data_IF_930455605234
#
_entry.id   IF_930455605234
#
_cell.length_a   1.000
_cell.length_b   1.000
_cell.length_c   1.000
_cell.angle_alpha   90.00
_cell.angle_beta   90.00
_cell.angle_gamma   90.00
#
_symmetry.space_group_name_H-M   'P 1'
#
loop_
_entity.id
_entity.type
_entity.pdbx_description
1 polymer ?
#
# COMPACT_ATOMS: atom_id res chain seq x y z
N UNK A 1 20.05 26.81 -53.87
CA UNK A 1 21.14 27.31 -53.30
C UNK A 1 21.92 26.29 -52.26
N UNK A 2 22.99 25.80 -52.58
CA UNK A 2 23.55 24.35 -51.26
C UNK A 2 23.94 24.94 -50.67
N UNK A 3 23.96 24.82 -49.21
CA UNK A 3 24.73 24.64 -48.06
C UNK A 3 24.97 23.38 -47.20
N UNK A 4 26.42 22.82 -47.39
CA UNK A 4 27.32 21.72 -46.46
C UNK A 4 27.11 21.80 -45.46
N UNK A 5 27.26 21.11 -44.30
CA UNK A 5 27.03 21.25 -43.19
C UNK A 5 28.74 21.06 -42.91
N UNK A 6 29.73 21.46 -41.90
CA UNK A 6 30.78 21.17 -41.38
C UNK A 6 30.88 20.07 -40.53
N UNK A 7 31.50 18.97 -40.57
CA UNK A 7 32.35 17.96 -39.71
C UNK A 7 32.79 18.89 -38.76
N UNK A 8 32.82 18.79 -36.95
CA UNK A 8 33.89 18.92 -35.79
C UNK A 8 34.65 17.66 -35.50
N UNK A 9 35.34 17.19 -35.77
CA UNK A 9 35.93 15.96 -35.08
C UNK A 9 36.27 16.41 -33.70
N UNK A 10 36.23 15.60 -32.50
CA UNK A 10 36.86 15.81 -30.99
C UNK A 10 37.00 14.96 -31.11
N UNK A 11 38.63 14.20 -30.80
CA UNK A 11 39.12 13.59 -30.43
C UNK A 11 39.16 12.84 -28.95
N UNK A 12 39.58 11.59 -28.94
CA UNK A 12 39.58 10.66 -27.91
C UNK A 12 40.35 11.19 -27.24
N UNK A 13 40.75 11.11 -25.31
CA UNK A 13 41.37 11.46 -24.36
C UNK A 13 41.24 10.09 -23.63
N UNK A 14 41.93 8.98 -23.76
CA UNK A 14 42.50 8.12 -23.31
C UNK A 14 43.08 8.25 -21.92
N UNK A 15 42.42 8.32 -20.82
CA UNK A 15 43.25 8.72 -19.59
C UNK A 15 43.24 6.59 -18.91
N UNK A 16 44.12 6.42 -18.82
CA UNK A 16 44.45 4.99 -18.03
C UNK A 16 44.78 5.17 -16.53
N UNK A 17 43.72 4.95 -15.44
CA UNK A 17 44.15 5.87 -14.30
C UNK A 17 44.03 3.99 -13.94
N UNK A 18 45.42 3.36 -12.72
CA UNK A 18 45.74 2.79 -12.25
C UNK A 18 44.35 1.54 -11.28
N UNK A 19 44.50 0.64 -11.08
CA UNK A 19 44.04 -0.71 -10.24
C UNK A 19 44.93 0.15 -8.94
N UNK A 20 43.91 0.75 -8.15
CA UNK A 20 44.25 0.58 -6.43
C UNK A 20 43.28 -0.54 -5.86
N UNK A 21 44.07 -1.44 -5.62
CA UNK A 21 43.16 -2.35 -4.62
C UNK A 21 43.33 -2.07 -3.58
N UNK A 22 42.23 -1.56 -2.85
CA UNK A 22 41.98 -1.15 -1.62
C UNK A 22 40.31 -2.08 -0.92
N UNK A 23 41.35 -2.74 -0.30
CA UNK A 23 40.43 -3.22 0.77
C UNK A 23 39.84 -3.05 1.61
N UNK A 24 39.28 -1.78 1.48
CA UNK A 24 38.38 -1.21 2.71
C UNK A 24 37.27 -2.22 2.92
N UNK A 25 37.64 -3.16 4.07
CA UNK A 25 36.44 -3.74 5.02
C UNK A 25 35.48 -2.58 5.40
N UNK A 26 34.50 -2.16 4.59
CA UNK A 26 33.45 -1.14 5.47
C UNK A 26 33.46 -2.18 6.55
N UNK A 27 33.11 -2.08 8.18
CA UNK A 27 32.58 -2.82 9.19
C UNK A 27 31.19 -2.03 9.03
N UNK A 28 30.25 -2.74 8.55
CA UNK A 28 28.92 -2.11 9.04
C UNK A 28 28.41 -1.91 10.43
N UNK A 29 28.60 -0.62 10.65
CA UNK A 29 28.22 0.02 12.50
C UNK A 29 26.65 -1.11 12.58
N UNK A 30 27.03 -1.66 14.04
CA UNK A 30 25.77 -2.57 14.34
C UNK A 30 24.98 -1.63 14.53
N UNK A 31 23.67 -1.99 13.37
CA UNK A 31 22.56 -1.21 13.32
C UNK A 31 22.17 -1.01 15.04
N UNK A 32 21.92 -0.07 15.43
CA UNK A 32 21.57 1.09 16.68
C UNK A 32 20.12 -0.22 16.50
N UNK A 33 19.83 -1.14 17.21
CA UNK A 33 18.37 -1.59 17.45
C UNK A 33 17.82 0.24 18.05
N UNK A 34 16.46 0.19 17.00
CA UNK A 34 15.68 1.62 17.86
C UNK A 34 15.18 0.96 19.00
N UNK A 35 15.31 2.20 19.60
CA UNK A 35 14.40 2.15 21.21
C UNK A 35 13.18 1.69 21.17
N UNK A 36 12.52 1.13 22.47
CA UNK A 36 11.03 0.66 22.13
C UNK A 36 10.39 2.47 22.51
N UNK A 37 9.25 1.94 21.80
CA UNK A 37 8.16 3.60 22.06
C UNK A 37 7.96 3.81 23.33
N UNK A 38 7.93 4.57 24.77
CA UNK A 38 7.47 4.95 25.39
C UNK A 38 5.74 4.49 25.78
N UNK A 39 5.46 4.49 26.84
CA UNK A 39 4.31 3.96 27.08
C UNK A 39 3.56 4.96 27.07
N UNK A 40 3.82 6.25 26.87
CA UNK A 40 3.09 7.39 26.22
C UNK A 40 2.62 7.70 24.58
N UNK A 41 3.72 6.55 24.09
CA UNK A 41 3.76 6.73 22.43
C UNK A 41 2.70 5.42 22.19
N UNK A 42 2.25 4.73 22.98
CA UNK A 42 2.03 3.16 23.07
C UNK A 42 0.07 3.68 23.12
N UNK A 43 -0.08 4.05 24.29
CA UNK A 43 -1.02 4.80 24.77
C UNK A 43 -1.84 5.92 23.47
N UNK A 44 -1.08 7.04 22.86
CA UNK A 44 -1.23 7.20 22.14
C UNK A 44 -1.76 6.51 20.97
N UNK A 45 -1.02 6.15 20.31
CA UNK A 45 -1.22 4.84 19.13
C UNK A 45 -2.58 4.67 19.49
N UNK A 46 -2.92 3.50 20.45
CA UNK A 46 -4.35 2.80 21.17
C UNK A 46 -5.49 3.89 20.39
N UNK A 47 -5.13 5.01 21.26
CA UNK A 47 -6.16 6.08 20.96
C UNK A 47 -6.89 6.49 19.81
N UNK A 48 -5.84 6.95 18.99
CA UNK A 48 -5.92 6.90 17.71
C UNK A 48 -6.26 5.49 16.56
N UNK A 49 -5.64 4.99 16.83
CA UNK A 49 -6.35 3.81 16.26
C UNK A 49 -7.95 3.19 16.24
N UNK A 50 -8.46 3.11 17.71
CA UNK A 50 -9.75 3.09 18.37
C UNK A 50 -10.57 3.63 17.28
N UNK A 51 -10.14 5.34 17.79
CA UNK A 51 -10.76 6.46 16.66
C UNK A 51 -10.48 6.56 15.25
N UNK A 52 -9.93 5.82 14.79
CA UNK A 52 -9.58 6.04 13.23
C UNK A 52 -10.31 4.75 12.60
N UNK A 53 -10.83 3.62 13.57
CA UNK A 53 -11.22 2.47 13.51
C UNK A 53 -12.93 2.74 12.98
N UNK A 54 -13.27 3.96 14.36
CA UNK A 54 -14.43 4.09 14.87
C UNK A 54 -15.05 5.28 13.53
N UNK A 55 -14.13 5.67 13.05
CA UNK A 55 -14.33 6.97 11.65
C UNK A 55 -14.70 6.21 10.61
N UNK A 56 -13.84 5.21 10.15
CA UNK A 56 -13.93 4.32 9.36
C UNK A 56 -15.10 3.55 9.03
N UNK A 57 -15.38 3.10 10.13
CA UNK A 57 -16.77 2.39 10.22
C UNK A 57 -18.10 2.88 10.35
N UNK A 58 -18.29 4.43 10.52
CA UNK A 58 -19.31 5.32 10.32
C UNK A 58 -19.23 5.59 9.05
N UNK A 59 -17.94 5.96 8.51
CA UNK A 59 -18.07 5.99 6.66
C UNK A 59 -18.24 5.53 5.96
N UNK A 60 -18.02 4.23 6.28
CA UNK A 60 -18.82 3.06 5.45
C UNK A 60 -20.04 2.45 5.78
N UNK A 61 -20.71 2.66 7.14
CA UNK A 61 -22.22 2.68 6.87
C UNK A 61 -22.97 4.29 6.32
N UNK A 62 -22.01 5.31 6.62
CA UNK A 62 -22.65 6.17 5.71
C UNK A 62 -22.87 6.85 4.57
N UNK A 63 -22.26 5.65 3.77
CA UNK A 63 -22.53 5.63 2.45
C UNK A 63 -23.57 4.38 1.94
N UNK A 64 -23.53 3.51 2.84
CA UNK A 64 -25.29 3.09 2.76
C UNK A 64 -26.50 3.98 2.57
N UNK A 65 -27.35 3.37 1.91
CA UNK A 65 -28.59 4.38 1.53
C UNK A 65 -29.24 4.10 2.96
N UNK A 66 -30.57 4.79 3.21
CA UNK A 66 -31.47 4.99 4.20
C UNK A 66 -30.95 5.22 5.69
N UNK A 67 -31.97 4.90 6.40
CA UNK A 67 -31.97 6.23 7.73
C UNK A 67 -30.55 5.79 8.95
N UNK A 68 -29.90 4.59 8.98
CA UNK A 68 -28.63 4.08 9.18
C UNK A 68 -27.85 4.84 8.70
N UNK A 69 -27.96 5.24 7.31
CA UNK A 69 -26.49 5.53 6.62
C UNK A 69 -26.27 7.70 7.43
N UNK A 70 -28.06 8.07 7.24
CA UNK A 70 -27.82 9.44 7.78
C UNK A 70 -28.22 9.43 9.08
N UNK A 71 -27.39 8.42 10.00
CA UNK A 71 -27.36 8.26 11.67
C UNK A 71 -25.61 8.50 11.46
N UNK A 72 -25.51 7.78 10.58
CA UNK A 72 -23.69 7.46 10.75
C UNK A 72 -23.24 8.74 9.79
N UNK A 73 -23.55 9.20 8.53
CA UNK A 73 -23.13 10.61 8.18
C UNK A 73 -23.44 11.83 9.49
N UNK A 74 -24.87 11.40 10.49
CA UNK A 74 -24.37 12.94 11.12
C UNK A 74 -23.52 12.74 12.73
N UNK A 75 -23.09 11.49 12.99
CA UNK A 75 -21.85 10.88 13.46
C UNK A 75 -20.93 11.42 13.16
N UNK A 76 -20.50 11.16 11.79
CA UNK A 76 -19.22 11.57 11.34
C UNK A 76 -18.96 13.25 10.97
N UNK A 77 -19.83 14.20 11.05
CA UNK A 77 -20.04 15.53 10.93
C UNK A 77 -19.51 15.91 11.86
N UNK A 78 -19.87 15.01 13.82
CA UNK A 78 -18.95 15.65 15.01
C UNK A 78 -17.83 14.99 15.32
N UNK A 79 -16.88 14.31 14.59
CA UNK A 79 -15.52 13.51 14.23
C UNK A 79 -14.59 14.65 14.74
N UNK A 80 -14.48 15.89 14.66
CA UNK A 80 -13.77 16.80 14.88
C UNK A 80 -13.85 17.19 16.08
N UNK A 81 -14.92 17.65 17.27
CA UNK A 81 -15.13 17.49 18.59
C UNK A 81 -14.68 16.06 19.42
N UNK A 82 -15.28 15.43 18.72
CA UNK A 82 -15.51 13.58 19.61
C UNK A 82 -13.14 13.17 19.03
N UNK A 83 -12.64 13.41 18.12
CA UNK A 83 -10.54 13.08 18.24
C UNK A 83 -10.70 14.12 19.38
N UNK A 84 -10.84 15.53 19.36
CA UNK A 84 -10.43 16.22 20.32
C UNK A 84 -10.85 15.75 22.01
N UNK A 85 -11.86 14.74 21.59
CA UNK A 85 -12.15 14.57 23.62
C UNK A 85 -11.84 12.95 23.73
N UNK A 86 -11.14 12.27 22.90
CA UNK A 86 -10.94 11.04 22.76
C UNK A 86 -9.44 10.51 22.79
N UNK A 87 -8.84 11.25 22.10
CA UNK A 87 -7.58 11.14 21.39
C UNK A 87 -6.47 12.51 22.44
N UNK A 88 -6.02 11.87 23.59
CA UNK A 88 -4.92 12.84 24.00
C UNK A 88 -3.77 13.49 23.62
N UNK A 89 -2.89 14.23 23.83
CA UNK A 89 -2.20 15.11 23.44
C UNK A 89 -1.01 14.57 22.36
N UNK A 90 -0.59 14.55 21.01
CA UNK A 90 0.48 13.72 20.47
C UNK A 90 1.54 14.06 21.08
N UNK A 91 2.33 13.25 21.64
CA UNK A 91 3.90 13.55 22.12
C UNK A 91 4.76 13.63 21.26
N UNK A 92 5.04 13.83 19.86
CA UNK A 92 5.90 14.40 19.35
C UNK A 92 5.36 15.19 17.82
N UNK A 93 6.86 16.04 17.52
CA UNK A 93 6.20 16.61 16.05
C UNK A 93 5.47 15.74 14.94
N UNK A 94 5.71 14.42 14.68
CA UNK A 94 5.34 14.07 13.40
C UNK A 94 3.89 13.43 13.99
N UNK A 95 3.94 12.71 15.39
CA UNK A 95 2.41 12.51 15.72
C UNK A 95 1.21 13.68 16.05
N UNK A 96 1.62 14.82 16.11
CA UNK A 96 0.79 15.83 16.01
C UNK A 96 0.33 16.26 14.26
N UNK A 97 1.64 15.78 13.49
CA UNK A 97 1.08 16.14 11.78
C UNK A 97 -0.09 14.70 11.54
N UNK A 98 0.05 13.90 11.99
CA UNK A 98 -0.85 12.60 12.00
C UNK A 98 -2.23 12.95 12.39
N UNK A 99 -2.22 13.58 13.70
CA UNK A 99 -3.56 14.33 14.83
C UNK A 99 -4.25 15.60 13.35
N UNK A 100 -3.10 16.27 12.78
CA UNK A 100 -3.74 16.72 12.41
C UNK A 100 -4.59 16.76 10.99
N UNK A 101 -3.50 15.16 10.07
CA UNK A 101 -4.43 15.17 9.44
C UNK A 101 -5.55 14.38 9.40
N UNK A 102 -5.76 13.75 10.66
CA UNK A 102 -7.54 12.96 11.25
C UNK A 102 -8.12 14.13 11.00
N UNK A 103 -7.86 15.39 11.98
CA UNK A 103 -8.42 16.42 12.17
C UNK A 103 -9.03 17.03 10.82
N UNK A 104 -8.36 16.84 9.77
CA UNK A 104 -8.76 17.43 8.02
C UNK A 104 -9.44 16.60 7.53
N UNK A 105 -9.58 15.55 7.60
CA UNK A 105 -10.62 14.17 7.23
C UNK A 105 -11.45 14.61 8.01
N UNK A 106 -12.01 14.94 9.02
CA UNK A 106 -12.94 15.16 10.36
C UNK A 106 -13.65 15.96 9.58
N UNK A 107 -12.87 17.32 8.97
CA UNK A 107 -13.45 18.60 8.69
C UNK A 107 -14.37 18.59 7.09
N UNK A 108 -13.09 17.46 5.71
CA UNK A 108 -14.36 16.90 4.97
C UNK A 108 -15.70 16.29 5.49
N UNK A 109 -15.11 15.53 6.21
CA UNK A 109 -16.70 14.18 7.14
C UNK A 109 -17.40 15.40 7.35
N UNK A 110 -17.08 16.57 7.92
CA UNK A 110 -18.12 17.78 8.75
C UNK A 110 -18.83 18.42 7.28
N UNK A 111 -18.40 18.65 6.40
CA UNK A 111 -18.83 19.21 5.12
C UNK A 111 -19.53 18.02 4.03
N UNK A 112 -19.62 17.30 4.85
CA UNK A 112 -20.18 16.00 3.85
C UNK A 112 -19.27 15.55 2.53
N UNK A 113 -18.65 15.40 2.44
CA UNK A 113 -17.54 15.19 1.55
C UNK A 113 -17.00 13.81 1.83
N UNK A 114 -17.77 12.83 2.09
CA UNK A 114 -16.80 11.20 2.47
C UNK A 114 -15.84 10.70 1.81
N UNK A 115 -15.76 11.19 0.60
CA UNK A 115 -14.72 10.74 -0.32
C UNK A 115 -12.87 11.25 0.02
N UNK A 116 -13.43 12.59 0.10
CA UNK A 116 -12.13 13.16 0.78
C UNK A 116 -11.90 13.26 2.15
N UNK A 117 -12.82 12.64 2.99
CA UNK A 117 -12.37 12.20 4.46
C UNK A 117 -11.81 11.08 4.64
N UNK A 118 -12.56 10.12 3.77
CA UNK A 118 -12.26 8.89 3.76
C UNK A 118 -10.39 8.87 2.90
N UNK A 119 -10.50 9.38 2.00
CA UNK A 119 -8.70 9.48 1.47
C UNK A 119 -7.85 10.11 2.09
N UNK A 120 -7.92 11.42 3.13
CA UNK A 120 -7.44 12.11 4.49
C UNK A 120 -6.71 10.87 5.45
N UNK A 121 -8.39 10.41 5.84
CA UNK A 121 -7.70 9.40 6.94
C UNK A 121 -7.23 8.21 6.20
N UNK A 122 -7.02 7.63 5.28
CA UNK A 122 -6.00 6.27 4.35
C UNK A 122 -4.60 6.92 4.71
N UNK A 123 -4.71 8.53 4.16
CA UNK A 123 -3.31 9.03 4.03
C UNK A 123 -2.93 9.21 5.50
N UNK A 124 -3.50 9.52 6.40
CA UNK A 124 -2.98 9.55 7.57
C UNK A 124 -2.47 8.30 8.57
N UNK A 125 -3.34 7.02 7.97
CA UNK A 125 -3.09 5.57 8.65
C UNK A 125 -1.46 5.61 8.39
N UNK A 126 -0.48 6.03 7.93
CA UNK A 126 0.72 5.70 7.40
C UNK A 126 1.80 6.55 7.83
N UNK A 127 0.90 8.11 8.47
CA UNK A 127 1.92 8.31 9.37
C UNK A 127 1.26 8.19 11.28
N UNK A 128 0.32 7.51 11.15
CA UNK A 128 -0.31 6.85 12.00
C UNK A 128 0.52 6.09 13.27
N UNK A 129 1.62 4.86 12.51
CA UNK A 129 2.26 3.62 12.03
C UNK A 129 3.77 4.32 12.11
N UNK A 130 3.69 5.39 12.08
CA UNK A 130 5.54 6.38 12.10
C UNK A 130 5.55 6.62 13.61
N UNK A 131 7.13 5.88 13.60
CA UNK A 131 7.55 6.54 14.97
C UNK A 131 7.94 8.21 14.85
N UNK A 132 8.21 8.42 16.46
CA UNK A 132 8.27 10.10 16.82
C UNK A 132 9.28 10.67 15.80
N UNK A 133 10.66 9.65 15.76
CA UNK A 133 11.76 9.43 14.29
C UNK A 133 11.57 9.40 13.48
N UNK A 134 10.64 9.02 12.93
CA UNK A 134 10.37 9.04 11.37
C UNK A 134 10.40 7.59 10.57
N UNK A 135 10.90 6.83 11.68
CA UNK A 135 10.71 5.09 10.84
C UNK A 135 9.65 4.76 11.08
N UNK A 136 9.68 3.77 10.54
CA UNK A 136 8.42 2.62 10.68
C UNK A 136 8.97 2.11 11.87
N UNK A 137 7.62 1.52 12.96
CA UNK A 137 8.05 0.73 13.85
C UNK A 137 8.69 -0.65 13.38
N UNK A 138 9.48 -0.35 14.15
CA UNK A 138 10.42 -1.44 14.23
C UNK A 138 9.67 -2.93 14.56
N UNK A 139 10.41 -3.88 13.52
CA UNK A 139 10.11 -5.50 14.09
C UNK A 139 10.72 -5.74 15.26
N UNK A 140 10.59 -6.52 16.06
CA UNK A 140 11.23 -7.11 16.97
C UNK A 140 11.93 -8.07 16.43
N UNK A 141 13.81 -7.29 16.41
CA UNK A 141 14.74 -8.25 16.08
C UNK A 141 15.04 -7.55 14.25
N UNK A 142 14.53 -6.42 13.93
CA UNK A 142 15.11 -5.66 12.85
C UNK A 142 14.71 -6.71 11.30
N UNK A 143 14.91 -6.33 10.41
CA UNK A 143 14.49 -6.90 9.65
C UNK A 143 15.64 -7.88 9.08
N UNK A 144 15.40 -9.57 9.20
CA UNK A 144 16.42 -10.43 9.15
C UNK A 144 16.86 -10.75 7.77
N UNK A 145 18.04 -11.11 7.60
CA UNK A 145 18.64 -11.31 5.90
C UNK A 145 17.42 -11.79 5.10
N UNK A 146 16.57 -12.77 5.61
CA UNK A 146 15.46 -13.23 4.59
C UNK A 146 14.19 -12.01 4.47
N UNK A 147 14.07 -10.90 4.63
CA UNK A 147 12.87 -9.96 4.41
C UNK A 147 14.15 -9.16 3.57
N UNK A 148 13.56 -9.05 2.63
CA UNK A 148 14.63 -8.31 1.23
C UNK A 148 13.24 -7.75 0.30
N UNK A 149 14.14 -6.66 -0.20
CA UNK A 149 13.35 -5.73 -1.30
C UNK A 149 13.28 -6.50 -2.62
N UNK A 150 12.03 -6.32 -3.43
CA UNK A 150 12.11 -7.31 -4.65
C UNK A 150 12.15 -6.65 -5.85
N UNK A 151 13.51 -6.79 -5.96
CA UNK A 151 13.29 -5.36 -7.44
C UNK A 151 12.64 -5.81 -8.68
N UNK A 152 12.28 -6.95 -9.26
CA UNK A 152 11.37 -7.26 -10.33
C UNK A 152 10.02 -6.89 -9.97
N UNK A 153 9.17 -7.19 -8.11
CA UNK A 153 8.34 -6.76 -7.79
C UNK A 153 8.37 -5.43 -7.60
N UNK A 154 9.46 -4.58 -7.61
CA UNK A 154 9.93 -2.93 -7.16
C UNK A 154 9.09 -2.48 -8.99
N UNK A 155 9.74 -2.97 -9.49
CA UNK A 155 9.52 -2.58 -10.96
C UNK A 155 8.90 -2.35 -11.56
N UNK A 156 7.85 -3.63 -11.66
CA UNK A 156 6.26 -3.56 -11.90
C UNK A 156 5.46 -2.75 -11.10
N UNK A 157 5.54 -3.03 -9.88
CA UNK A 157 4.88 -1.64 -9.02
C UNK A 157 4.96 -0.28 -9.24
N UNK A 158 6.48 0.39 -9.31
CA UNK A 158 6.50 1.46 -10.11
C UNK A 158 5.82 1.49 -11.80
N UNK A 159 6.28 0.58 -12.69
CA UNK A 159 5.55 0.95 -13.60
C UNK A 159 3.67 1.05 -13.80
N UNK A 160 2.79 0.28 -12.55
CA UNK A 160 1.83 0.26 -12.27
C UNK A 160 1.07 1.27 -11.56
N UNK A 161 1.61 1.78 -10.79
CA UNK A 161 1.83 3.57 -9.86
C UNK A 161 1.82 4.57 -10.30
N UNK A 162 3.07 4.31 -11.76
CA UNK A 162 3.25 5.62 -12.37
C UNK A 162 4.77 6.46 -11.05
N UNK A 163 4.69 6.24 -10.26
CA UNK A 163 5.95 6.78 -8.93
C UNK A 163 7.18 6.09 -9.04
N UNK A 164 7.77 6.82 -9.34
CA UNK A 164 9.93 6.19 -9.11
C UNK A 164 10.11 5.98 -7.91
N UNK A 165 10.83 5.11 -7.47
CA UNK A 165 10.81 4.83 -6.58
C UNK A 165 10.25 3.95 -5.20
N UNK A 166 8.81 3.41 -5.82
CA UNK A 166 7.95 2.09 -5.74
C UNK A 166 8.92 0.89 -5.53
N UNK A 167 8.64 0.63 -3.87
CA UNK A 167 9.73 -0.76 -3.45
C UNK A 167 8.67 -1.55 -2.73
N UNK A 168 8.92 -3.19 -3.31
CA UNK A 168 8.13 -4.02 -2.79
C UNK A 168 9.27 -5.03 -1.99
N UNK A 169 8.54 -4.91 -0.44
CA UNK A 169 9.50 -5.77 0.43
C UNK A 169 8.70 -7.06 0.32
N UNK A 170 9.40 -7.82 0.53
CA UNK A 170 8.86 -9.30 0.98
C UNK A 170 9.48 -9.68 1.93
N UNK A 171 8.91 -9.77 3.16
CA UNK A 171 9.15 -9.94 4.65
C UNK A 171 9.05 -11.70 4.53
N UNK A 172 10.15 -11.70 5.93
CA UNK A 172 10.09 -13.57 5.78
C UNK A 172 9.35 -13.07 6.98
N UNK A 173 8.75 -14.92 7.23
CA UNK A 173 7.63 -15.16 8.47
C UNK A 173 8.08 -14.60 9.39
N UNK A 174 9.15 -15.09 10.60
CA UNK A 174 9.50 -14.31 11.80
C UNK A 174 8.99 -12.79 11.29
N UNK A 175 10.01 -12.25 10.95
CA UNK A 175 9.59 -10.54 10.75
C UNK A 175 8.08 -10.17 10.47
N UNK A 176 7.84 -10.78 9.48
CA UNK A 176 5.98 -10.28 9.50
C UNK A 176 5.29 -10.73 10.89
N UNK A 177 5.21 -11.97 11.60
CA UNK A 177 4.63 -12.03 12.43
C UNK A 177 5.11 -11.28 13.88
N UNK A 178 6.52 -10.93 13.54
CA UNK A 178 6.84 -10.24 14.94
C UNK A 178 6.32 -8.33 14.24
N UNK A 179 6.10 -7.60 13.11
CA UNK A 179 5.63 -6.73 12.56
C UNK A 179 4.22 -6.51 13.61
N UNK A 180 3.41 -7.86 12.65
CA UNK A 180 2.55 -7.78 13.27
C UNK A 180 1.59 -7.75 14.08
N UNK A 181 2.28 -8.31 15.27
CA UNK A 181 2.34 -8.03 16.62
C UNK A 181 3.03 -6.80 17.23
N UNK A 182 3.59 -6.35 16.89
CA UNK A 182 4.20 -4.52 17.21
C UNK A 182 3.12 -3.68 17.05
N UNK A 183 2.60 -3.81 15.35
CA UNK A 183 1.22 -2.99 15.18
C UNK A 183 0.28 -3.24 15.82
N UNK A 184 0.11 -4.31 16.23
CA UNK A 184 -1.11 -5.45 16.95
C UNK A 184 -1.17 -4.39 18.43
N UNK A 185 -0.15 -4.46 19.11
CA UNK A 185 0.53 -3.73 20.38
C UNK A 185 0.16 -2.19 20.23
N UNK A 186 0.47 -1.32 19.55
CA UNK A 186 0.86 0.09 19.10
C UNK A 186 -1.05 0.49 18.97
N UNK A 187 -1.78 -0.36 18.12
CA UNK A 187 -2.98 0.44 18.09
C UNK A 187 -3.80 -1.03 18.06
N UNK A 188 -4.01 -1.48 19.58
CA UNK A 188 -5.08 -2.10 20.47
C UNK A 188 -5.35 -3.27 19.33
N UNK A 189 -5.24 -3.74 19.04
CA UNK A 189 -5.56 -4.62 17.66
C UNK A 189 -6.14 -4.59 16.33
N UNK A 190 -6.13 -3.10 16.39
CA UNK A 190 -6.68 -2.57 15.14
C UNK A 190 -6.06 -3.93 13.66
N UNK A 191 -4.99 -3.70 13.98
CA UNK A 191 -4.15 -4.16 12.57
C UNK A 191 -4.52 -5.84 12.32
N UNK A 192 -5.22 -6.11 11.03
CA UNK A 192 -5.62 -7.28 10.92
C UNK A 192 -4.32 -8.10 10.56
N UNK A 193 -4.33 -9.51 11.36
CA UNK A 193 -3.38 -10.59 11.65
C UNK A 193 -3.73 -10.92 10.09
N UNK A 194 -4.39 -11.27 9.40
CA UNK A 194 -4.64 -11.97 8.08
C UNK A 194 -4.46 -10.99 7.16
N UNK A 195 -3.71 -9.73 6.93
CA UNK A 195 -2.91 -9.04 6.11
C UNK A 195 -2.42 -9.65 4.87
N UNK A 196 -2.77 -9.38 3.68
CA UNK A 196 -2.00 -9.99 2.42
C UNK A 196 -0.49 -8.89 2.14
N UNK A 197 -1.01 -7.59 1.96
CA UNK A 197 -0.25 -6.48 2.18
C UNK A 197 -0.68 -5.32 2.98
N UNK A 198 0.22 -4.37 2.81
CA UNK A 198 -0.14 -3.00 2.93
C UNK A 198 1.29 -1.81 2.51
N UNK A 199 0.76 -0.65 2.22
CA UNK A 199 1.57 0.03 2.30
C UNK A 199 2.41 0.84 3.51
N UNK A 200 3.71 1.43 3.57
CA UNK A 200 4.12 2.10 4.38
C UNK A 200 5.18 3.11 3.72
N UNK A 201 5.39 4.44 4.48
CA UNK A 201 6.23 5.71 3.75
C UNK A 201 6.07 5.86 2.97
N UNK A 202 4.54 6.07 1.81
CA UNK A 202 4.24 6.12 1.01
C UNK A 202 4.29 5.58 -0.12
N UNK A 203 5.73 4.75 -0.37
CA UNK A 203 6.15 4.11 -1.51
C UNK A 203 6.35 2.91 -1.59
N UNK A 204 6.20 2.29 -0.15
CA UNK A 204 6.30 1.31 -0.11
C UNK A 204 5.38 0.22 0.38
N UNK A 205 5.08 -1.06 -0.68
CA UNK A 205 4.49 -1.92 -0.67
C UNK A 205 5.24 -3.06 -0.12
N UNK A 206 4.29 -3.39 1.44
CA UNK A 206 4.99 -4.66 1.92
C UNK A 206 4.06 -6.25 2.16
N UNK A 207 4.53 -6.80 1.55
CA UNK A 207 3.64 -8.18 1.27
C UNK A 207 3.88 -9.35 2.31
N UNK A 208 2.87 -9.84 2.62
CA UNK A 208 3.12 -10.72 3.60
C UNK A 208 4.05 -12.38 2.94
N UNK A 209 4.61 -12.62 3.56
CA UNK A 209 5.21 -13.98 2.77
C UNK A 209 4.90 -15.03 2.37
N UNK A 210 3.83 -15.45 2.77
CA UNK A 210 2.43 -16.58 1.49
C UNK A 210 2.76 -15.48 -0.04
N UNK A 211 2.12 -14.87 0.11
CA UNK A 211 2.40 -13.23 -1.19
C UNK A 211 3.53 -13.31 -1.89
N UNK A 212 4.35 -12.99 -1.34
CA UNK A 212 6.01 -13.27 -1.99
C UNK A 212 6.61 -14.60 -2.41
N UNK A 213 6.14 -15.68 -1.68
CA UNK A 213 6.29 -17.07 -2.12
C UNK A 213 5.66 -17.11 -3.37
N UNK A 214 4.10 -16.80 -3.36
CA UNK A 214 3.77 -17.24 -4.91
C UNK A 214 3.90 -16.40 -5.84
N UNK A 215 4.49 -14.98 -5.77
CA UNK A 215 5.11 -14.50 -6.86
C UNK A 215 5.83 -14.67 -6.91
N UNK A 216 7.37 -15.17 -6.38
CA UNK A 216 8.45 -15.48 -6.59
C UNK A 216 8.18 -16.75 -7.40
N UNK A 217 7.45 -18.07 -7.03
CA UNK A 217 7.01 -19.00 -8.12
C UNK A 217 6.63 -18.80 -9.54
N UNK A 218 5.74 -17.42 -9.27
CA UNK A 218 5.32 -16.88 -10.56
C UNK A 218 6.68 -16.26 -11.66
N UNK A 219 7.54 -15.78 -10.71
CA UNK A 219 7.75 -14.35 -11.80
C UNK A 219 9.59 -15.71 -11.82
N UNK A 220 10.14 -16.41 -10.82
CA UNK A 220 11.32 -16.26 -11.17
C UNK A 220 11.28 -18.24 -11.08
N UNK A 221 10.00 -19.41 -11.17
CA UNK A 221 10.19 -20.18 -11.75
C UNK A 221 9.15 -20.43 -12.68
N UNK A 222 8.63 -19.46 -13.44
CA UNK A 222 7.55 -19.53 -14.34
C UNK A 222 6.25 -20.11 -13.90
N UNK A 223 5.75 -20.39 -13.09
CA UNK A 223 4.64 -21.18 -12.33
C UNK A 223 3.64 -20.75 -12.85
N UNK A 224 2.44 -21.16 -13.40
CA UNK A 224 1.68 -21.08 -14.05
C UNK A 224 0.42 -22.32 -14.20
N UNK A 225 -0.52 -22.33 -12.66
CA UNK A 225 -1.62 -22.78 -12.55
C UNK A 225 -2.39 -22.91 -13.31
N UNK A 226 -2.99 -23.99 -13.76
CA UNK A 226 -4.25 -24.12 -14.88
C UNK A 226 -5.46 -23.68 -14.35
N UNK A 227 -5.43 -24.11 -13.53
CA UNK A 227 -6.78 -23.91 -12.47
C UNK A 227 -6.86 -23.92 -11.34
N UNK A 228 -8.49 -24.66 -10.36
CA UNK A 228 -8.52 -24.50 -9.19
C UNK A 228 -8.17 -23.45 -8.49
N UNK A 229 -8.05 -24.20 -6.89
CA UNK A 229 -7.54 -22.94 -6.18
C UNK A 229 -6.54 -22.49 -5.84
N UNK A 230 -5.37 -22.81 -6.68
CA UNK A 230 -3.82 -22.44 -6.60
C UNK A 230 -4.08 -21.12 -7.57
N UNK A 231 -4.73 -21.39 -8.53
CA UNK A 231 -4.84 -20.22 -9.50
C UNK A 231 -5.54 -19.12 -9.08
N UNK A 232 -6.51 -19.47 -8.53
CA UNK A 232 -7.46 -18.31 -7.24
C UNK A 232 -6.30 -17.59 -6.65
N UNK A 233 -5.61 -18.59 -6.28
CA UNK A 233 -4.97 -17.49 -5.02
C UNK A 233 -3.69 -16.97 -6.01
N UNK A 234 -3.24 -17.45 -6.73
CA UNK A 234 -2.10 -16.72 -7.72
C UNK A 234 -3.13 -15.01 -8.01
N UNK A 235 -4.24 -15.39 -8.69
CA UNK A 235 -5.24 -13.80 -9.23
C UNK A 235 -5.16 -13.13 -7.85
N UNK A 236 -5.18 -13.73 -6.78
CA UNK A 236 -5.39 -12.84 -5.07
C UNK A 236 -3.87 -12.22 -4.74
N UNK A 237 -3.07 -12.84 -5.33
CA UNK A 237 -1.45 -11.91 -5.25
C UNK A 237 -1.40 -10.90 -6.08
N UNK A 238 -1.70 -11.45 -7.42
CA UNK A 238 -1.45 -9.94 -8.63
C UNK A 238 -2.19 -8.77 -8.13
N UNK A 239 -3.55 -9.76 -7.90
CA UNK A 239 -4.46 -8.56 -7.01
C UNK A 239 -4.21 -7.60 -5.68
N UNK A 240 -3.57 -8.39 -5.08
CA UNK A 240 -3.37 -7.75 -3.85
C UNK A 240 -1.97 -6.75 -4.16
N UNK A 241 -0.91 -7.14 -4.90
CA UNK A 241 0.30 -5.81 -5.72
C UNK A 241 -0.40 -4.92 -6.46
N UNK A 242 -1.05 -5.01 -7.11
CA UNK A 242 -1.96 -4.12 -7.66
C UNK A 242 -2.74 -3.09 -6.79
N UNK A 243 -3.20 -3.39 -6.20
CA UNK A 243 -4.18 -3.02 -5.20
C UNK A 243 -3.66 -1.89 -4.15
N UNK A 244 -2.50 -2.38 -3.76
CA UNK A 244 -0.89 -1.68 -3.02
C UNK A 244 -0.63 -0.80 -3.81
N UNK A 245 -0.48 -1.00 -5.15
CA UNK A 245 0.25 0.12 -6.07
C UNK A 245 -0.72 1.50 -6.20
N UNK A 246 -2.36 0.88 -6.07
CA UNK A 246 -3.06 2.37 -5.82
C UNK A 246 -3.22 3.05 -4.43
N UNK A 247 -2.54 2.22 -3.42
CA UNK A 247 -2.53 3.30 -2.12
C UNK A 247 -1.60 4.14 -2.51
N UNK A 248 -0.55 3.49 -3.54
CA UNK A 248 0.66 4.41 -3.55
C UNK A 248 0.83 5.61 -4.44
N UNK A 249 -0.06 5.80 -5.88
CA UNK A 249 -0.68 6.28 -6.59
C UNK A 249 -1.67 7.58 -6.23
N UNK A 250 -2.58 6.78 -5.56
CA UNK A 250 -4.05 7.57 -5.50
C UNK A 250 -4.32 8.01 -4.00
N UNK A 251 -3.47 7.74 -2.45
CA UNK A 251 -4.16 7.15 -1.62
C UNK A 251 -6.04 6.88 -1.59
N UNK A 252 -6.26 5.95 -2.05
CA UNK A 252 -7.89 5.66 -2.38
C UNK A 252 -8.23 5.10 -1.13
N UNK A 253 -9.67 5.06 -1.23
CA UNK A 253 -9.96 3.99 -0.13
C UNK A 253 -10.03 2.68 -0.59
N UNK A 254 -10.28 1.73 0.39
CA UNK A 254 -9.74 0.05 0.24
C UNK A 254 -11.22 0.17 -1.00
N UNK A 255 -12.16 0.34 -1.07
CA UNK A 255 -13.45 -0.04 -2.56
C UNK A 255 -12.61 0.11 -3.50
N UNK A 256 -12.26 1.80 -4.06
CA UNK A 256 -11.54 2.29 -4.71
C UNK A 256 -10.07 1.54 -5.69
N UNK A 257 -9.49 1.45 -4.09
CA UNK A 257 -8.40 0.50 -4.54
C UNK A 257 -8.21 -1.02 -4.83
N UNK A 258 -9.19 -1.45 -4.77
CA UNK A 258 -9.96 -2.96 -5.32
C UNK A 258 -10.36 -2.72 -6.55
N UNK A 259 -10.94 -1.74 -7.06
CA UNK A 259 -11.75 -1.72 -8.12
C UNK A 259 -10.49 -1.37 -9.16
N UNK A 260 -9.82 0.14 -8.92
CA UNK A 260 -8.60 0.12 -9.95
C UNK A 260 -7.78 -1.36 -9.94
N UNK A 261 -7.70 -1.76 -8.55
CA UNK A 261 -6.34 -3.13 -8.23
C UNK A 261 -6.82 -4.39 -9.46
N UNK A 262 -8.14 -4.44 -9.69
CA UNK A 262 -8.73 -5.54 -10.62
C UNK A 262 -8.55 -5.05 -12.01
N UNK A 263 -8.70 -3.84 -12.53
CA UNK A 263 -8.41 -3.12 -13.72
C UNK A 263 -7.03 -3.40 -14.06
N UNK A 264 -5.86 -2.96 -13.34
CA UNK A 264 -4.40 -3.25 -13.44
C UNK A 264 -4.12 -4.18 -13.51
N UNK A 265 -4.84 -5.44 -12.81
CA UNK A 265 -4.54 -7.08 -12.40
C UNK A 265 -3.57 -7.75 -13.67
N UNK A 266 -4.41 -7.41 -15.07
CA UNK A 266 -3.74 -7.86 -16.52
C UNK A 266 -2.47 -7.42 -16.34
N UNK A 267 -2.48 -5.98 -16.33
CA UNK A 267 -1.15 -5.63 -16.64
C UNK A 267 -0.18 -5.62 -15.68
N UNK A 268 -0.51 -5.81 -14.47
CA UNK A 268 0.18 -6.34 -13.25
C UNK A 268 0.79 -7.78 -13.76
N UNK A 269 -0.05 -8.53 -14.25
CA UNK A 269 0.50 -10.24 -14.50
C UNK A 269 1.76 -9.75 -15.66
N UNK A 270 1.12 -9.29 -16.66
CA UNK A 270 2.29 -8.90 -17.65
C UNK A 270 3.70 -8.52 -17.35
N UNK A 271 3.57 -7.05 -16.10
CA UNK A 271 5.00 -6.73 -16.03
C UNK A 271 5.71 -7.81 -15.53
N UNK A 272 4.65 -8.78 -14.44
CA UNK A 272 5.37 -9.60 -14.13
C UNK A 272 5.78 -11.23 -14.45
N UNK A 273 5.69 -11.00 -15.91
CA UNK A 273 6.23 -12.00 -17.16
C UNK A 273 5.03 -12.86 -17.25
N UNK A 274 3.72 -12.61 -16.97
CA UNK A 274 2.71 -13.54 -17.37
C UNK A 274 2.73 -13.47 -19.21
N UNK A 275 2.42 -14.16 -20.11
CA UNK A 275 1.75 -14.13 -21.49
C UNK A 275 0.46 -13.24 -21.18
N UNK A 276 0.26 -12.65 -22.04
CA UNK A 276 -1.35 -11.67 -22.13
C UNK A 276 -2.93 -12.80 -22.42
N UNK A 277 -2.36 -13.95 -22.40
CA UNK A 277 -3.80 -14.53 -22.56
C UNK A 277 -4.00 -15.24 -21.16
N UNK A 278 -2.74 -15.62 -20.53
CA UNK A 278 -3.08 -16.11 -18.91
C UNK A 278 -2.96 -14.53 -18.04
N UNK A 279 -2.59 -13.82 -18.22
CA UNK A 279 -2.88 -12.31 -17.60
C UNK A 279 -4.18 -12.17 -17.45
N UNK A 280 -5.03 -12.07 -18.16
CA UNK A 280 -6.59 -11.97 -19.05
C UNK A 280 -7.35 -12.82 -17.84
N UNK A 281 -6.95 -14.63 -17.88
CA UNK A 281 -7.84 -15.03 -17.31
C UNK A 281 -7.58 -15.13 -15.81
N UNK A 282 -6.47 -14.47 -15.28
CA UNK A 282 -6.37 -13.85 -13.89
C UNK A 282 -6.94 -12.68 -13.34
N UNK A 283 -7.37 -11.96 -14.77
CA UNK A 283 -7.69 -10.74 -14.00
C UNK A 283 -9.21 -11.30 -13.84
N UNK A 284 -9.78 -12.24 -14.94
CA UNK A 284 -11.36 -12.60 -15.24
C UNK A 284 -11.79 -13.77 -13.78
N UNK A 285 -10.50 -14.08 -13.66
CA UNK A 285 -10.75 -15.10 -12.03
C UNK A 285 -11.02 -14.61 -10.97
N UNK A 286 -10.24 -13.08 -10.81
CA UNK A 286 -10.24 -12.69 -9.32
C UNK A 286 -11.87 -11.61 -9.86
N UNK A 287 -11.87 -11.39 -10.60
CA UNK A 287 -13.33 -10.80 -11.40
C UNK A 287 -14.59 -11.40 -10.66
N UNK A 288 -14.36 -12.50 -10.86
CA UNK A 288 -15.64 -13.55 -11.17
C UNK A 288 -15.89 -14.56 -9.70
N UNK A 289 -14.43 -14.46 -9.35
CA UNK A 289 -14.22 -15.82 -7.91
C UNK A 289 -12.97 -14.79 -6.94
N UNK A 290 -12.73 -13.69 -6.77
CA UNK A 290 -12.55 -12.75 -5.88
C UNK A 290 -13.53 -12.03 -5.63
N UNK A 291 -13.70 -11.06 -6.65
CA UNK A 291 -14.65 -9.51 -6.02
C UNK A 291 -15.54 -9.80 -5.26
N UNK A 292 -16.52 -10.61 -6.00
CA UNK A 292 -17.84 -10.77 -5.22
C UNK A 292 -18.34 -11.77 -3.68
N UNK A 293 -17.08 -11.83 -3.23
CA UNK A 293 -17.10 -13.01 -2.36
C UNK A 293 -16.13 -11.92 -1.24
N UNK A 294 -15.34 -10.94 -1.32
CA UNK A 294 -14.93 -9.95 -1.03
C UNK A 294 -16.09 -9.38 0.85
N UNK A 295 -14.93 -8.51 1.35
CA UNK A 295 -15.39 -8.00 2.40
C UNK A 295 -15.62 -6.85 1.50
N UNK A 296 -16.94 -6.20 2.36
CA UNK A 296 -17.83 -5.11 2.16
C UNK A 296 -17.00 -3.71 1.64
N UNK A 297 -15.87 -3.96 2.95
CA UNK A 297 -15.59 -2.39 2.76
C UNK A 297 -14.03 -2.63 1.43
N UNK A 298 -14.12 -3.77 0.39
CA UNK A 298 -13.70 -3.54 -1.13
C UNK A 298 -14.33 -3.41 -2.10
N UNK A 299 -15.66 -3.30 -1.73
CA UNK A 299 -16.95 -3.21 -3.16
C UNK A 299 -16.98 -1.88 -2.86
N UNK A 300 -17.33 -1.59 -4.41
CA UNK A 300 -17.76 0.07 -4.73
C UNK A 300 -18.97 -0.51 -5.93
N UNK A 301 -20.68 0.22 -5.54
CA UNK A 301 -21.19 -0.05 -6.65
C UNK A 301 -21.00 0.73 -8.21
N UNK A 302 -19.86 1.15 -7.87
CA UNK A 302 -19.52 2.26 -9.53
C UNK A 302 -18.30 1.24 -10.20
N UNK A 303 -18.32 -0.07 -9.48
CA UNK A 303 -16.69 -0.87 -10.24
C UNK A 303 -17.54 -1.85 -10.87
N UNK A 304 -17.77 -1.11 -12.35
CA UNK A 304 -18.34 -2.13 -13.60
C UNK A 304 -18.19 -1.77 -14.87
N UNK A 305 -18.04 -2.16 -15.55
CA UNK A 305 -17.98 -1.89 -16.77
C UNK A 305 -18.63 -0.30 -17.34
N UNK A 306 -18.35 0.56 -17.52
CA UNK A 306 -19.09 2.06 -18.09
C UNK A 306 -19.52 2.86 -16.21
N UNK A 307 -19.32 2.18 -15.01
CA UNK A 307 -19.06 2.83 -13.87
C UNK A 307 -18.21 3.76 -13.33
N UNK A 308 -18.53 4.58 -12.63
CA UNK A 308 -17.63 5.83 -12.31
C UNK A 308 -16.27 5.43 -11.88
N UNK A 309 -16.09 4.17 -11.57
CA UNK A 309 -14.34 3.73 -11.56
C UNK A 309 -13.88 2.77 -12.38
N UNK A 310 -15.02 3.15 -13.37
CA UNK A 310 -14.02 2.20 -14.79
C UNK A 310 -13.03 3.50 -15.49
N UNK A 311 -11.92 2.69 -15.38
CA UNK A 311 -10.46 3.96 -15.55
C UNK A 311 -10.57 3.56 -16.96
N UNK A 312 -11.23 2.64 -18.38
CA UNK A 312 -10.97 2.45 -19.26
C UNK A 312 -12.17 2.43 -19.97
N UNK A 313 -13.24 3.86 -20.27
CA UNK A 313 -14.53 3.33 -20.24
C UNK A 313 -14.83 3.12 -21.95
N UNK A 314 -13.59 3.31 -22.32
CA UNK A 314 -14.21 3.29 -23.89
C UNK A 314 -13.46 1.84 -24.07
N UNK A 315 -12.94 0.96 -23.40
CA UNK A 315 -12.50 -0.48 -23.83
C UNK A 315 -13.65 -1.43 -23.88
N UNK A 316 -13.74 -2.43 -24.89
CA UNK A 316 -14.81 -3.57 -24.59
C UNK A 316 -14.43 -4.99 -23.43
N UNK A 317 -13.00 -4.35 -22.58
CA UNK A 317 -12.59 -5.24 -22.19
C UNK A 317 -12.56 -4.93 -20.17
N UNK A 318 -13.40 -5.80 -19.84
CA UNK A 318 -13.77 -5.91 -18.24
C UNK A 318 -13.54 -6.61 -17.66
N UNK A 319 -12.26 -6.95 -16.39
CA UNK A 319 -11.97 -5.67 -15.98
C UNK A 319 -10.00 -5.71 -16.44
#
# INVERSE_FOLDING_TARGET
MKRTPALAASALALLAAGCGAGGGKTSASPRQIAPLPSAGEVAWFRQMAAFANAVNNLSEQAAAPGPAGLKSLAALRSCGPIFRSSVGAAPSRRQRSAAQAVLGACADFARGDLRAGDRALNESSSLIFLRSDGRDLPSRGGATAESRVEPRFSRAAAALSGSEGTVVRCWSLPDWLALIEERSAYTGGAVDLRADGFVSEGRRVNLAPRMCERLVRFVYRGERPAGGRTKLRLANTVLTLAHETVHVSEGADEAVATCYGLQRLRRAAVLLGAPRPYASSLAELAWTGLYPYGLAKYHSPQCHDGGKLDVHPRSSVWP
#
